data_IF_086700207533
#
_entry.id   IF_086700207533
#
_cell.length_a   1.000
_cell.length_b   1.000
_cell.length_c   1.000
_cell.angle_alpha   90.00
_cell.angle_beta   90.00
_cell.angle_gamma   90.00
#
_symmetry.space_group_name_H-M   'P 1'
#
loop_
_entity.id
_entity.type
_entity.pdbx_description
1 polymer ?
#
# COMPACT_ATOMS: atom_id res chain seq x y z
N UNK A 1 30.25 -63.41 9.23
CA UNK A 1 29.20 -63.15 10.05
C UNK A 1 29.13 -61.74 9.82
N UNK A 2 28.28 -60.75 9.60
CA UNK A 2 28.12 -59.43 10.41
C UNK A 2 29.18 -58.02 9.93
N UNK A 3 28.65 -56.75 9.48
CA UNK A 3 27.69 -55.88 9.20
C UNK A 3 27.60 -55.25 7.88
N UNK A 4 26.99 -55.21 6.61
CA UNK A 4 26.37 -53.77 6.50
C UNK A 4 26.86 -52.65 6.17
N UNK A 5 26.77 -52.28 4.98
CA UNK A 5 27.07 -51.14 4.72
C UNK A 5 25.95 -50.15 5.22
N UNK A 6 26.62 -49.19 5.82
CA UNK A 6 26.02 -48.23 6.20
C UNK A 6 26.19 -46.43 5.33
N UNK A 7 25.18 -46.56 4.30
CA UNK A 7 24.95 -45.32 3.92
C UNK A 7 24.96 -44.04 4.53
N UNK A 8 25.83 -43.24 4.70
CA UNK A 8 25.62 -41.93 5.33
C UNK A 8 25.15 -40.61 3.94
N UNK A 9 23.88 -40.86 3.94
CA UNK A 9 22.77 -40.11 2.93
C UNK A 9 23.85 -38.73 3.10
N UNK A 10 23.86 -37.96 2.19
CA UNK A 10 23.91 -36.42 1.80
C UNK A 10 22.14 -36.08 1.98
N UNK A 11 23.04 -35.66 3.44
CA UNK A 11 21.06 -34.61 3.80
C UNK A 11 21.41 -33.28 2.99
N UNK A 12 21.41 -33.04 2.20
CA UNK A 12 21.00 -31.55 1.24
C UNK A 12 19.51 -31.40 2.15
N UNK A 13 19.98 -30.15 2.91
CA UNK A 13 19.09 -29.44 3.43
C UNK A 13 18.42 -28.42 2.71
N UNK A 14 17.89 -28.67 1.09
CA UNK A 14 17.31 -27.55 0.94
C UNK A 14 16.19 -26.47 2.00
N UNK A 15 16.75 -25.38 2.58
CA UNK A 15 16.17 -24.61 3.31
C UNK A 15 15.40 -24.27 1.87
N UNK A 16 14.03 -24.60 2.06
CA UNK A 16 12.98 -23.65 0.46
C UNK A 16 12.89 -21.93 1.00
N UNK A 17 12.74 -21.69 -0.10
CA UNK A 17 12.90 -20.17 0.76
C UNK A 17 11.69 -19.68 1.49
N UNK A 18 11.06 -19.75 2.42
CA UNK A 18 10.44 -18.58 2.64
C UNK A 18 10.33 -17.39 1.57
N UNK A 19 9.24 -17.34 0.96
CA UNK A 19 8.74 -16.13 0.43
C UNK A 19 7.82 -15.55 1.64
N UNK A 20 8.22 -15.39 2.34
CA UNK A 20 7.38 -14.12 3.07
C UNK A 20 6.07 -13.42 2.14
N UNK A 21 4.76 -13.45 2.76
CA UNK A 21 4.08 -13.60 2.00
C UNK A 21 4.24 -11.34 1.50
N UNK A 22 3.50 -11.54 -0.34
CA UNK A 22 3.70 -10.56 -0.59
C UNK A 22 2.28 -9.70 -0.19
N UNK A 23 1.76 -9.43 0.90
CA UNK A 23 -0.05 -9.46 0.83
C UNK A 23 0.28 -8.16 1.54
N UNK A 24 1.32 -7.29 2.01
CA UNK A 24 1.69 -5.67 2.00
C UNK A 24 1.71 -4.59 1.67
N UNK A 25 1.10 -4.29 0.39
CA UNK A 25 1.78 -3.07 -0.89
C UNK A 25 0.79 -2.42 -0.82
N UNK A 26 -0.73 -2.30 -0.28
CA UNK A 26 -1.10 -1.11 0.03
C UNK A 26 -1.36 -0.65 1.61
N UNK A 27 -1.07 0.60 1.48
CA UNK A 27 -0.46 1.61 2.56
C UNK A 27 0.93 1.49 2.91
N UNK A 28 1.88 1.23 1.80
CA UNK A 28 2.66 1.46 2.36
C UNK A 28 3.37 3.01 1.74
N UNK A 29 3.84 3.28 2.85
CA UNK A 29 4.94 4.57 2.75
C UNK A 29 5.46 4.80 1.14
N UNK A 30 4.57 5.94 0.23
CA UNK A 30 5.50 6.58 -1.17
C UNK A 30 5.06 8.57 -0.74
N UNK A 31 6.79 8.45 -0.21
CA UNK A 31 7.52 10.07 -0.18
C UNK A 31 6.88 10.98 -1.84
N UNK A 32 5.95 12.07 -1.32
CA UNK A 32 5.85 12.88 -2.53
C UNK A 32 7.55 13.55 -2.82
N UNK A 33 7.76 13.75 -3.82
CA UNK A 33 8.74 15.01 -4.09
C UNK A 33 8.25 15.82 -3.55
N UNK A 34 9.05 17.11 -2.78
CA UNK A 34 8.83 18.41 -2.63
C UNK A 34 8.45 19.26 -3.61
N UNK A 35 7.92 18.80 -5.08
CA UNK A 35 7.21 19.69 -5.69
C UNK A 35 5.77 19.48 -5.68
N UNK A 36 5.56 17.89 -5.72
CA UNK A 36 4.15 17.55 -5.65
C UNK A 36 3.26 18.07 -4.50
N UNK A 37 4.39 17.91 -2.70
CA UNK A 37 4.34 18.55 -1.79
C UNK A 37 3.55 19.81 -1.93
N UNK A 38 4.24 20.94 -2.38
CA UNK A 38 3.94 22.35 -2.57
C UNK A 38 2.68 22.30 -3.78
N UNK A 39 2.50 21.50 -4.24
CA UNK A 39 1.05 21.86 -5.22
C UNK A 39 -0.14 21.41 -3.99
N UNK A 40 -0.05 19.90 -3.32
CA UNK A 40 -0.84 19.52 -2.60
C UNK A 40 -1.33 19.99 -1.39
N UNK A 41 -0.49 21.13 -1.26
CA UNK A 41 -0.57 21.79 0.27
C UNK A 41 -1.54 23.21 0.20
N UNK A 42 -2.03 23.55 -1.50
CA UNK A 42 -2.47 24.33 -1.81
C UNK A 42 -3.99 24.12 -2.42
N UNK A 43 -4.11 22.88 -2.44
CA UNK A 43 -5.63 22.85 -3.14
C UNK A 43 -6.61 22.47 -2.08
N UNK A 44 -6.39 22.44 -0.57
CA UNK A 44 -7.70 22.07 0.32
C UNK A 44 -7.41 22.64 1.49
N UNK A 45 -8.89 23.13 1.40
CA UNK A 45 -8.97 24.05 2.93
C UNK A 45 -9.79 23.25 3.13
N UNK A 46 -10.38 22.16 3.51
CA UNK A 46 -11.61 21.46 4.17
C UNK A 46 -11.52 19.97 3.85
N UNK A 47 -10.57 19.45 3.48
CA UNK A 47 -10.31 17.76 3.06
C UNK A 47 -9.51 17.16 3.99
N UNK A 48 -9.70 16.01 4.26
CA UNK A 48 -8.80 14.97 4.96
C UNK A 48 -7.63 14.52 3.92
N UNK A 49 -8.34 14.53 2.88
CA UNK A 49 -7.21 14.04 2.09
C UNK A 49 -6.85 15.00 0.80
N UNK A 50 -5.34 15.60 1.06
CA UNK A 50 -5.03 16.56 0.88
C UNK A 50 -4.53 16.68 -1.22
N UNK A 51 -4.35 15.31 -1.23
CA UNK A 51 -3.22 14.63 -2.74
C UNK A 51 -3.54 13.50 -2.79
N UNK A 52 -3.57 13.51 -4.76
CA UNK A 52 -4.19 12.23 -5.03
C UNK A 52 -2.41 12.31 -6.17
N UNK A 53 -2.23 11.10 -6.67
CA UNK A 53 -1.26 11.28 -7.71
C UNK A 53 -1.34 9.85 -8.01
N UNK A 54 -2.02 9.75 -9.31
CA UNK A 54 -2.17 8.42 -10.03
C UNK A 54 -1.44 7.74 -10.61
N UNK A 55 0.18 7.78 -10.53
CA UNK A 55 1.18 7.26 -11.32
C UNK A 55 2.57 7.24 -10.52
N UNK A 56 2.68 6.84 -9.02
CA UNK A 56 3.61 7.06 -8.05
C UNK A 56 4.55 6.09 -8.57
N UNK A 57 5.64 5.63 -8.77
CA UNK A 57 6.49 4.36 -9.09
C UNK A 57 6.55 3.37 -7.99
N UNK A 58 6.17 3.73 -7.01
CA UNK A 58 6.52 3.25 -5.49
C UNK A 58 5.08 2.40 -5.53
N UNK A 59 4.13 2.62 -6.09
CA UNK A 59 2.85 2.07 -5.62
C UNK A 59 2.43 1.25 -6.78
N UNK A 60 2.23 -0.11 -6.58
CA UNK A 60 1.17 -1.09 -7.56
C UNK A 60 0.26 -0.96 -7.63
N UNK A 61 -0.77 0.07 -7.86
CA UNK A 61 -2.02 0.47 -7.98
C UNK A 61 -1.42 2.16 -8.88
N UNK A 62 -0.56 2.61 -8.91
CA UNK A 62 0.09 3.56 -9.41
C UNK A 62 -0.48 4.54 -8.90
N UNK A 63 -1.54 4.33 -7.30
CA UNK A 63 -1.56 5.24 -6.99
C UNK A 63 -1.29 5.46 -5.46
N UNK A 64 -0.60 6.98 -4.87
CA UNK A 64 -0.09 7.57 -3.87
C UNK A 64 -1.09 8.85 -3.35
N UNK A 65 -1.32 8.73 -2.35
CA UNK A 65 -2.75 9.65 -1.03
C UNK A 65 -1.85 10.42 -0.30
N UNK A 66 -1.98 11.55 -0.19
CA UNK A 66 -1.31 12.60 0.57
C UNK A 66 -2.58 12.85 1.97
N UNK A 67 -2.37 13.41 3.05
CA UNK A 67 -3.19 13.82 4.28
C UNK A 67 -2.48 15.17 4.79
N UNK A 68 -3.06 15.80 4.97
CA UNK A 68 -2.55 16.89 5.78
C UNK A 68 -1.64 16.84 7.36
N UNK A 69 0.00 16.91 7.51
CA UNK A 69 0.64 16.40 8.48
C UNK A 69 0.70 15.36 8.17
N UNK A 70 0.74 13.87 7.57
CA UNK A 70 1.38 12.65 7.48
C UNK A 70 1.62 12.53 6.08
N UNK A 71 2.58 11.54 5.85
CA UNK A 71 3.20 11.02 4.92
C UNK A 71 2.41 10.28 4.01
N UNK A 72 2.97 10.78 2.67
CA UNK A 72 1.79 10.05 2.02
C UNK A 72 2.05 8.57 1.67
N UNK A 73 0.87 7.67 1.21
CA UNK A 73 0.73 6.05 1.11
C UNK A 73 0.06 5.65 -0.05
N UNK A 74 0.19 5.10 0.13
CA UNK A 74 -0.07 3.85 -1.38
C UNK A 74 -1.89 3.92 -1.22
N UNK A 75 -2.14 3.60 -1.91
CA UNK A 75 -4.09 3.29 -2.12
C UNK A 75 -4.49 3.49 -3.50
N UNK A 76 -5.31 2.90 -3.37
CA UNK A 76 -6.31 2.60 -4.86
C UNK A 76 -7.81 2.86 -4.95
N UNK A 77 -8.25 3.25 -5.95
CA UNK A 77 -10.12 3.60 -6.53
C UNK A 77 -10.62 2.44 -5.40
N UNK A 78 -11.89 3.34 -4.82
CA UNK A 78 -12.81 2.62 -4.04
C UNK A 78 -14.46 2.59 -4.83
N UNK A 79 -15.01 2.18 -4.72
CA UNK A 79 -16.69 2.68 -5.03
C UNK A 79 -17.40 3.04 -3.20
N UNK A 80 -18.04 3.87 -3.01
CA UNK A 80 -18.73 4.15 -2.08
C UNK A 80 -19.84 2.85 -1.31
N UNK A 81 -20.75 2.13 -2.86
CA UNK A 81 -20.70 1.39 -3.02
C UNK A 81 -20.84 -0.12 -2.18
N UNK A 82 -19.90 -0.56 -2.61
CA UNK A 82 -19.20 -1.62 -2.81
C UNK A 82 -17.88 -1.85 -1.29
N UNK A 83 -17.83 -0.84 -1.04
CA UNK A 83 -16.42 -0.84 0.33
C UNK A 83 -15.63 -1.77 0.06
N UNK A 84 -14.86 -1.66 -1.03
CA UNK A 84 -14.09 -2.82 -1.55
C UNK A 84 -12.13 -2.53 -1.41
N UNK A 85 -12.45 -1.84 -0.16
CA UNK A 85 -10.95 -1.14 0.34
C UNK A 85 -10.27 -2.48 1.25
N UNK A 86 -9.22 -2.67 1.60
CA UNK A 86 -8.45 -3.78 1.99
C UNK A 86 -8.13 -2.99 3.37
N UNK A 87 -7.79 -4.05 4.01
CA UNK A 87 -7.70 -4.24 5.58
C UNK A 87 -8.53 -2.99 6.50
N UNK A 88 -8.30 -2.49 7.64
CA UNK A 88 -8.28 -1.33 8.09
C UNK A 88 -8.69 0.12 7.47
N UNK A 89 -9.53 0.13 6.40
CA UNK A 89 -9.90 1.31 5.81
C UNK A 89 -10.93 1.86 5.25
N UNK A 90 -11.16 2.71 5.08
CA UNK A 90 -12.42 3.38 4.57
C UNK A 90 -12.14 4.19 3.01
N UNK A 91 -13.63 3.41 2.33
CA UNK A 91 -13.19 4.49 1.08
C UNK A 91 -14.07 6.14 1.14
N UNK A 92 -12.98 6.78 0.32
CA UNK A 92 -13.63 8.38 0.85
C UNK A 92 -13.11 9.19 -0.36
N UNK A 93 -13.94 10.24 -0.45
CA UNK A 93 -14.27 10.82 -1.87
C UNK A 93 -13.22 12.36 -1.42
N UNK A 94 -12.16 12.34 -2.42
CA UNK A 94 -11.21 13.25 -2.57
C UNK A 94 -11.71 14.49 -2.74
N UNK A 95 -13.14 15.08 -3.72
CA UNK A 95 -13.38 15.39 -4.07
C UNK A 95 -14.86 15.76 -4.60
N UNK A 96 -15.57 16.41 -3.74
CA UNK A 96 -16.99 16.24 -3.98
C UNK A 96 -17.44 16.38 -5.11
N UNK A 97 -16.59 17.29 -6.11
CA UNK A 97 -17.01 17.76 -7.90
C UNK A 97 -16.17 16.67 -8.89
N UNK A 98 -15.76 16.02 -8.13
CA UNK A 98 -15.07 14.93 -9.23
C UNK A 98 -15.65 13.65 -9.31
N UNK A 99 -15.67 13.40 -7.46
CA UNK A 99 -16.80 12.25 -7.16
C UNK A 99 -15.59 11.14 -7.09
N UNK A 100 -14.28 11.35 -7.18
CA UNK A 100 -13.27 10.37 -7.16
C UNK A 100 -13.31 10.05 -5.64
N UNK A 101 -13.16 8.46 -5.30
CA UNK A 101 -13.27 7.93 -4.20
C UNK A 101 -11.62 7.14 -4.22
N UNK A 102 -10.89 7.24 -2.78
CA UNK A 102 -10.32 6.47 -2.41
C UNK A 102 -10.03 5.43 -1.05
N UNK A 103 -9.22 4.57 -1.23
CA UNK A 103 -9.00 3.97 0.34
C UNK A 103 -7.88 4.60 1.29
N UNK A 104 -8.46 5.18 2.47
CA UNK A 104 -8.25 5.70 3.34
C UNK A 104 -7.71 5.05 4.62
N UNK A 105 -6.61 4.57 5.21
CA UNK A 105 -6.36 4.20 6.87
C UNK A 105 -7.27 4.62 7.02
N UNK A 106 -8.00 4.14 8.53
CA UNK A 106 -8.93 4.61 9.53
C UNK A 106 -8.10 5.48 10.57
N UNK A 107 -6.88 5.08 10.66
CA UNK A 107 -5.60 5.95 11.32
C UNK A 107 -5.89 7.05 11.00
N UNK A 108 -5.98 7.51 9.70
CA UNK A 108 -5.76 9.11 9.12
C UNK A 108 -7.21 9.67 8.82
N UNK A 109 -7.90 8.69 9.54
CA UNK A 109 -9.14 9.59 9.44
C UNK A 109 -9.85 10.17 10.76
#
# INVERSE_FOLDING_TARGET
MNRFAHLCIVTLILCAGTMGCAEDEFFNPCPFDKTIEKVCDTETEDGQLTCVVKTHPQCMKDICIGYRGHDGVCSQTCSPDSNNCPGDSSCITYNELTLEYYCVPNSHL
#
